data_IF_472827167901
#
_entry.id   IF_472827167901
#
_cell.length_a   1.000
_cell.length_b   1.000
_cell.length_c   1.000
_cell.angle_alpha   90.00
_cell.angle_beta   90.00
_cell.angle_gamma   90.00
#
_symmetry.space_group_name_H-M   'P 1'
#
loop_
_entity.id
_entity.type
_entity.pdbx_description
1 polymer ?
#
# COMPACT_ATOMS: atom_id res chain seq x y z
N UNK A 1 -14.43 -6.14 6.97
CA UNK A 1 -13.88 -7.41 6.59
C UNK A 1 -13.21 -6.86 5.03
N UNK A 2 -12.14 -7.80 4.79
CA UNK A 2 -11.50 -7.76 3.59
C UNK A 2 -11.87 -8.06 2.65
N UNK A 3 -12.12 -8.35 1.34
CA UNK A 3 -12.56 -8.60 0.52
C UNK A 3 -11.76 -8.74 -0.96
N UNK A 4 -11.42 -9.93 -1.85
CA UNK A 4 -10.80 -10.01 -3.09
C UNK A 4 -11.09 -8.87 -3.92
N UNK A 5 -10.28 -8.29 -4.52
CA UNK A 5 -10.08 -7.18 -5.81
C UNK A 5 -10.70 -6.31 -5.46
N UNK A 6 -10.99 -5.42 -3.98
CA UNK A 6 -11.42 -4.46 -3.64
C UNK A 6 -9.85 -3.68 -3.03
N UNK A 7 -10.24 -2.39 -3.38
CA UNK A 7 -9.34 -1.27 -2.55
C UNK A 7 -9.57 -1.21 -1.43
N UNK A 8 -8.28 -1.56 -0.18
CA UNK A 8 -8.18 -2.06 1.02
C UNK A 8 -7.21 -0.54 1.62
N UNK A 9 -6.36 -0.47 0.99
CA UNK A 9 -5.18 0.45 1.52
C UNK A 9 -4.29 1.33 0.72
N UNK A 10 -4.12 2.62 1.34
CA UNK A 10 -3.27 3.61 0.49
C UNK A 10 -1.99 3.87 0.70
N UNK A 11 -1.10 3.66 0.43
CA UNK A 11 0.07 3.83 1.20
C UNK A 11 0.58 4.71 0.68
N UNK A 12 1.54 5.76 1.01
CA UNK A 12 2.20 6.66 0.35
C UNK A 12 3.47 7.12 1.23
N UNK A 13 4.42 7.48 0.36
CA UNK A 13 6.12 8.11 0.47
C UNK A 13 5.74 8.78 1.40
N UNK A 14 6.79 9.00 2.18
CA UNK A 14 7.24 10.07 2.88
C UNK A 14 8.34 10.55 3.06
N UNK A 15 8.75 11.70 3.44
CA UNK A 15 10.42 12.22 3.65
C UNK A 15 10.26 12.96 5.16
N UNK A 16 9.28 12.87 5.53
CA UNK A 16 9.07 13.80 7.05
C UNK A 16 7.95 13.16 7.68
N UNK A 17 7.75 12.27 8.76
CA UNK A 17 6.60 11.72 8.94
C UNK A 17 6.24 13.04 9.82
N UNK A 18 6.45 13.54 10.74
CA UNK A 18 6.13 14.56 11.90
C UNK A 18 5.37 15.63 10.97
N UNK A 19 6.20 16.17 9.87
CA UNK A 19 5.55 16.88 8.83
C UNK A 19 4.16 16.77 8.23
N UNK A 20 4.49 15.37 7.98
CA UNK A 20 3.01 14.74 7.69
C UNK A 20 1.55 14.76 8.40
N UNK A 21 2.09 14.13 8.95
CA UNK A 21 1.02 14.33 10.35
C UNK A 21 0.85 15.85 11.03
N UNK A 22 1.47 16.21 11.02
CA UNK A 22 0.91 17.87 11.56
C UNK A 22 0.08 18.49 10.16
N UNK A 23 0.63 18.12 8.97
CA UNK A 23 -0.43 18.83 7.74
C UNK A 23 -1.79 18.46 7.53
N UNK A 24 -1.72 16.65 7.45
CA UNK A 24 -3.15 15.94 7.67
C UNK A 24 -4.35 16.35 8.63
N UNK A 25 -3.47 16.04 9.66
CA UNK A 25 -3.92 16.59 11.02
C UNK A 25 -5.00 17.81 11.26
N UNK A 26 -3.94 18.80 10.89
CA UNK A 26 -4.67 20.40 10.82
C UNK A 26 -5.92 20.50 9.97
N UNK A 27 -5.09 19.80 8.34
CA UNK A 27 -6.17 20.01 6.85
C UNK A 27 -7.56 19.18 6.90
N UNK A 28 -7.11 17.62 7.59
CA UNK A 28 -8.00 16.81 7.55
C UNK A 28 -8.76 15.83 8.53
N UNK A 29 -7.94 16.55 9.50
CA UNK A 29 -8.60 15.88 11.26
C UNK A 29 -8.16 14.46 10.96
N UNK A 30 -6.83 13.83 10.26
CA UNK A 30 -6.40 12.62 10.37
C UNK A 30 -6.07 12.37 11.76
N UNK A 31 -6.05 10.87 12.16
CA UNK A 31 -5.45 10.59 13.50
C UNK A 31 -4.54 9.48 13.15
N UNK A 32 -3.69 9.05 13.91
CA UNK A 32 -2.74 8.21 13.56
C UNK A 32 -2.30 6.91 14.45
N UNK A 33 -1.68 6.14 13.80
CA UNK A 33 -1.21 4.51 15.12
C UNK A 33 0.09 4.73 14.22
N UNK A 34 1.33 5.00 15.26
CA UNK A 34 2.42 4.93 15.00
C UNK A 34 3.19 3.41 15.23
N UNK A 35 3.72 3.35 14.38
CA UNK A 35 4.86 1.81 13.78
C UNK A 35 6.06 2.21 14.26
N UNK A 36 6.84 2.90 14.93
CA UNK A 36 8.62 2.78 14.75
C UNK A 36 8.34 4.38 14.48
N UNK A 37 9.93 4.77 13.98
CA UNK A 37 10.52 5.97 13.35
C UNK A 37 9.76 6.32 11.75
N UNK A 38 9.74 5.37 11.15
CA UNK A 38 9.93 5.12 9.53
C UNK A 38 8.21 4.33 9.13
N UNK A 39 7.54 4.47 9.87
CA UNK A 39 6.08 4.38 9.66
C UNK A 39 5.20 4.65 10.30
N UNK A 40 3.70 5.18 9.61
CA UNK A 40 2.95 5.10 10.81
C UNK A 40 1.38 4.91 9.22
N UNK A 41 0.42 4.57 10.23
CA UNK A 41 -1.16 4.24 9.90
C UNK A 41 -1.44 5.17 10.37
N UNK A 42 -2.71 5.50 8.52
CA UNK A 42 -3.70 6.77 9.36
C UNK A 42 -4.76 6.17 9.82
N UNK A 43 -5.40 6.51 11.04
CA UNK A 43 -7.05 6.24 10.89
C UNK A 43 -7.56 7.69 10.97
N UNK A 44 -9.44 7.20 10.59
CA UNK A 44 -10.32 8.30 10.44
C UNK A 44 -9.33 9.10 9.02
N UNK A 45 -9.26 8.38 8.24
CA UNK A 45 -8.78 9.15 6.44
C UNK A 45 -9.97 8.67 5.41
N UNK A 46 -10.58 7.64 5.88
CA UNK A 46 -12.03 7.08 5.20
C UNK A 46 -11.50 5.25 4.50
N UNK A 47 -10.48 5.38 4.46
CA UNK A 47 -9.88 4.06 3.99
C UNK A 47 -8.64 3.62 4.65
N UNK A 48 -8.49 2.55 5.19
CA UNK A 48 -6.97 2.23 5.89
C UNK A 48 -5.91 2.86 4.56
N UNK A 49 -4.67 3.49 5.46
CA UNK A 49 -3.75 3.76 4.63
C UNK A 49 -2.27 3.92 5.60
N UNK A 50 -1.23 4.25 5.24
CA UNK A 50 -0.06 4.69 5.81
C UNK A 50 0.79 5.49 5.26
N UNK A 51 1.97 6.01 5.71
CA UNK A 51 3.32 6.16 5.32
C UNK A 51 4.22 6.44 5.39
N UNK A 52 5.19 5.37 4.67
CA UNK A 52 6.47 5.12 4.58
C UNK A 52 7.51 5.79 4.69
N UNK A 53 8.20 5.98 5.41
CA UNK A 53 9.40 7.00 5.63
C UNK A 53 10.55 6.33 5.27
N UNK A 54 10.79 5.24 5.43
CA UNK A 54 11.92 4.18 4.92
C UNK A 54 12.80 4.43 3.75
N UNK A 55 13.66 5.30 3.98
CA UNK A 55 13.94 5.70 2.18
C UNK A 55 15.27 4.59 1.90
N UNK A 56 15.44 3.70 2.71
CA UNK A 56 15.90 2.34 2.17
C UNK A 56 15.11 1.19 1.44
N UNK A 57 14.07 1.51 1.86
CA UNK A 57 13.07 0.32 1.67
C UNK A 57 13.10 0.45 -0.36
N UNK A 58 13.19 -0.59 -0.56
CA UNK A 58 13.34 -0.73 -1.75
C UNK A 58 11.87 -0.78 -2.75
N UNK A 59 10.88 -1.74 -2.21
CA UNK A 59 9.93 -2.15 -2.30
C UNK A 59 9.23 -0.46 -1.56
N UNK A 60 9.08 0.27 -1.39
CA UNK A 60 8.28 1.54 -0.40
C UNK A 60 7.76 1.59 -2.28
N UNK A 61 6.51 2.72 -1.43
CA UNK A 61 5.95 3.45 -2.80
C UNK A 61 6.84 4.69 -3.39
N UNK A 62 6.94 4.61 -4.44
CA UNK A 62 7.13 6.07 -4.76
C UNK A 62 6.35 7.52 -5.20
N UNK A 63 5.08 6.77 -5.22
CA UNK A 63 4.03 7.50 -5.39
C UNK A 63 2.75 7.05 -4.44
N UNK A 64 2.00 7.87 -4.46
CA UNK A 64 0.90 7.31 -3.54
C UNK A 64 0.37 6.04 -4.37
N UNK A 65 0.34 4.63 -3.43
CA UNK A 65 0.03 3.76 -4.05
C UNK A 65 -1.16 2.69 -3.68
N UNK A 66 -2.15 2.58 -4.34
CA UNK A 66 -3.55 1.98 -4.43
C UNK A 66 -3.41 0.48 -4.03
N UNK A 67 -3.81 -0.16 -2.91
CA UNK A 67 -3.50 -1.81 -2.73
C UNK A 67 -5.10 -1.85 -2.29
N UNK A 68 -5.16 -2.96 -3.59
CA UNK A 68 -6.26 -4.37 -3.54
C UNK A 68 -6.18 -5.79 -2.37
N UNK A 69 -6.88 -5.99 -1.77
CA UNK A 69 -6.62 -7.14 -1.42
C UNK A 69 -6.66 -8.81 -1.96
N UNK A 70 -6.50 -9.65 -1.45
CA UNK A 70 -6.31 -11.21 -1.99
C UNK A 70 -6.30 -12.11 -0.90
N UNK A 71 -7.12 -12.92 -0.65
CA UNK A 71 -7.41 -14.13 -0.07
C UNK A 71 -6.17 -15.24 -0.24
N UNK A 72 -5.81 -15.28 -1.73
CA UNK A 72 -4.92 -16.57 -2.85
C UNK A 72 -4.47 -14.92 -3.15
N UNK A 73 -3.29 -14.76 -3.05
CA UNK A 73 -2.06 -13.76 -3.46
C UNK A 73 -1.14 -15.14 -4.55
N UNK A 74 -0.85 -15.91 -4.82
CA UNK A 74 -0.63 -16.67 -6.03
C UNK A 74 -1.48 -16.67 -7.10
N UNK A 75 -2.74 -17.20 -7.25
CA UNK A 75 -4.19 -17.08 -7.64
C UNK A 75 -4.41 -15.55 -8.13
N UNK A 76 -4.35 -14.50 -7.46
CA UNK A 76 -4.58 -13.07 -7.91
C UNK A 76 -3.52 -12.62 -8.92
N UNK A 77 -2.08 -13.13 -8.49
CA UNK A 77 -1.37 -12.43 -10.03
C UNK A 77 -1.38 -13.03 -11.14
N UNK A 78 -1.91 -14.56 -10.77
CA UNK A 78 -2.11 -15.13 -12.39
C UNK A 78 -3.20 -14.52 -12.49
N UNK A 79 -4.55 -14.20 -11.88
CA UNK A 79 -5.51 -13.57 -12.87
C UNK A 79 -5.06 -11.96 -13.43
N UNK A 80 -4.04 -11.23 -12.37
CA UNK A 80 -3.28 -9.64 -13.59
C UNK A 80 -2.89 -9.99 -14.20
N UNK A 81 -1.85 -11.13 -14.58
CA UNK A 81 -1.31 -11.88 -15.67
C UNK A 81 -2.09 -12.15 -17.13
N UNK A 82 -3.10 -12.61 -16.35
CA UNK A 82 -3.84 -13.58 -17.53
C UNK A 82 -4.99 -12.35 -18.28
N UNK A 83 -5.31 -11.13 -16.97
CA UNK A 83 -6.18 -9.88 -17.72
C UNK A 83 -5.29 -8.80 -18.13
N UNK A 84 -3.99 -8.97 -18.89
CA UNK A 84 -3.29 -8.10 -19.06
C UNK A 84 -2.49 -7.14 -18.52
N UNK A 85 -2.27 -6.96 -17.48
CA UNK A 85 -1.35 -6.76 -16.80
C UNK A 85 -0.25 -7.29 -16.68
N UNK A 86 0.84 -6.17 -15.79
CA UNK A 86 2.59 -6.91 -15.65
C UNK A 86 2.78 -6.56 -14.64
N UNK A 87 3.50 -7.92 -13.77
CA UNK A 87 4.29 -7.76 -12.80
C UNK A 87 5.21 -7.08 -12.48
N UNK A 88 5.39 -6.09 -11.88
CA UNK A 88 6.55 -5.11 -11.87
C UNK A 88 7.39 -5.46 -10.64
N UNK A 89 6.92 -6.12 -9.55
CA UNK A 89 7.51 -6.60 -8.45
C UNK A 89 6.67 -7.63 -8.09
N UNK A 90 7.73 -8.92 -8.04
CA UNK A 90 7.14 -10.24 -7.78
C UNK A 90 7.14 -9.96 -6.46
N UNK A 91 5.75 -11.63 -5.94
CA UNK A 91 5.52 -11.41 -4.66
C UNK A 91 6.82 -11.62 -3.49
N UNK A 92 6.61 -10.82 -2.85
CA UNK A 92 7.54 -10.79 -1.24
C UNK A 92 6.65 -10.40 -0.33
N UNK A 93 7.46 -10.88 0.89
CA UNK A 93 6.92 -11.01 1.68
C UNK A 93 7.39 -9.39 2.95
N UNK A 94 6.44 -9.09 3.61
CA UNK A 94 6.52 -7.87 4.58
C UNK A 94 5.74 -8.29 6.34
N UNK A 95 6.27 -7.38 6.76
CA UNK A 95 5.53 -7.80 8.46
C UNK A 95 4.12 -8.10 8.53
N UNK A 96 3.53 -7.16 7.60
CA UNK A 96 1.65 -7.98 7.57
C UNK A 96 1.14 -8.74 6.77
N UNK A 97 1.83 -9.76 5.70
CA UNK A 97 2.30 -10.33 5.11
C UNK A 97 2.39 -10.58 3.62
N UNK A 98 2.18 -10.56 2.80
CA UNK A 98 2.81 -11.07 1.14
C UNK A 98 2.38 -9.49 0.44
N UNK A 99 2.92 -9.28 -1.15
CA UNK A 99 2.30 -8.32 -1.75
C UNK A 99 2.99 -8.62 -3.40
N UNK A 100 2.31 -7.90 -4.19
CA UNK A 100 3.29 -7.95 -5.11
C UNK A 100 2.62 -6.49 -5.97
N UNK A 101 3.27 -6.02 -6.69
CA UNK A 101 3.13 -4.57 -7.52
C UNK A 101 3.21 -4.98 -9.03
N UNK A 102 2.08 -4.60 -9.76
CA UNK A 102 1.80 -4.32 -10.92
C UNK A 102 1.53 -2.90 -11.66
N UNK A 103 1.24 -2.82 -13.01
CA UNK A 103 1.04 -2.14 -13.86
C UNK A 103 -0.63 -2.57 -14.08
N UNK A 104 -1.63 -1.43 -14.83
CA UNK A 104 -2.08 -1.45 -15.43
C UNK A 104 -2.24 -1.58 -16.49
N UNK A 105 -3.08 -1.59 -18.14
CA UNK A 105 -2.83 -1.16 -19.39
C UNK A 105 -2.33 0.30 -19.54
N UNK A 106 -2.73 1.02 -18.82
CA UNK A 106 -2.56 2.92 -18.76
C UNK A 106 -1.37 2.77 -18.27
N UNK A 107 -0.37 1.78 -17.46
CA UNK A 107 0.55 2.20 -16.55
C UNK A 107 0.60 2.66 -15.47
N UNK A 108 -0.36 2.55 -14.76
CA UNK A 108 -0.69 2.56 -13.57
C UNK A 108 0.06 1.60 -12.59
N UNK A 109 0.62 2.38 -11.82
CA UNK A 109 1.28 1.31 -10.86
C UNK A 109 0.32 1.10 -9.33
N UNK A 110 -0.05 -0.28 -8.83
CA UNK A 110 -0.50 -0.40 -7.89
C UNK A 110 0.02 -2.08 -7.22
N UNK A 111 -0.70 -2.40 -5.93
CA UNK A 111 -0.34 -3.41 -5.36
C UNK A 111 -1.41 -4.33 -5.27
N UNK A 112 -1.09 -5.64 -4.62
CA UNK A 112 -2.42 -7.02 -4.08
C UNK A 112 -1.17 -7.26 -2.88
N UNK A 113 -2.12 -7.39 -1.44
CA UNK A 113 -1.57 -7.69 -0.85
C UNK A 113 -2.56 -8.71 0.06
N UNK A 114 -2.04 -9.68 0.78
CA UNK A 114 -2.36 -10.93 1.56
C UNK A 114 -1.57 -11.13 2.97
N UNK A 115 -2.68 -11.73 3.62
CA UNK A 115 -2.14 -11.64 5.24
C UNK A 115 -1.76 -12.74 5.29
N UNK A 116 -1.34 -13.77 3.98
CA UNK A 116 -0.86 -14.69 4.07
C UNK A 116 0.42 -14.79 3.17
#
# INVERSE_FOLDING_TARGET
>A
MREDGKIDYVEFPATGIPAVKAFYSAAFGWTWVDYGPDYVAVDNAGIDGGFNGDASDENGATQPLVVLYAHDIEAMAAKVTAAGGVIVKPIFPFPGGRRFHFTDPSGNELAVWSET
#
